data_IF_422423369643
#
_entry.id   IF_422423369643
#
_cell.length_a   1.000
_cell.length_b   1.000
_cell.length_c   1.000
_cell.angle_alpha   90.00
_cell.angle_beta   90.00
_cell.angle_gamma   90.00
#
_symmetry.space_group_name_H-M   'P 1'
#
loop_
_entity.id
_entity.type
_entity.pdbx_description
1 polymer ?
#
# COMPACT_ATOMS: atom_id res chain seq x y z
N UNK A 1 24.06 -5.97 15.89
CA UNK A 1 23.62 -5.28 14.56
C UNK A 1 22.15 -5.78 15.03
N UNK A 2 22.51 -7.30 14.88
CA UNK A 2 21.13 -8.26 14.53
C UNK A 2 20.36 -8.07 15.72
N UNK A 3 20.40 -7.80 16.79
CA UNK A 3 20.06 -7.89 18.72
C UNK A 3 19.15 -7.00 18.85
N UNK A 4 19.86 -5.76 18.42
CA UNK A 4 18.89 -4.18 19.09
C UNK A 4 18.15 -3.63 18.30
N UNK A 5 18.22 -4.65 16.59
CA UNK A 5 17.11 -3.55 15.93
C UNK A 5 15.99 -4.77 15.75
N UNK A 6 16.02 -6.52 16.55
CA UNK A 6 15.38 -7.09 17.09
C UNK A 6 14.25 -6.76 18.28
N UNK A 7 15.03 -5.72 19.35
CA UNK A 7 14.49 -5.54 20.36
C UNK A 7 13.72 -3.90 20.08
N UNK A 8 14.30 -3.26 19.06
CA UNK A 8 13.40 -1.83 18.50
C UNK A 8 12.50 -2.52 18.06
N UNK A 9 12.17 -3.11 17.10
CA UNK A 9 11.08 -3.49 16.54
C UNK A 9 10.34 -4.40 16.91
N UNK A 10 10.38 -5.09 17.75
CA UNK A 10 9.73 -5.46 19.26
C UNK A 10 8.74 -4.98 20.02
N UNK A 11 9.54 -3.62 20.41
CA UNK A 11 8.47 -2.84 21.22
C UNK A 11 7.95 -1.62 20.15
N UNK A 12 7.78 -1.99 19.03
CA UNK A 12 7.31 -0.91 17.99
C UNK A 12 5.97 -2.00 17.60
N UNK A 13 5.92 -3.04 17.52
CA UNK A 13 5.42 -4.09 17.44
C UNK A 13 4.38 -4.15 18.09
N UNK A 14 4.84 -4.12 19.74
CA UNK A 14 4.07 -4.12 21.02
C UNK A 14 3.32 -2.92 21.31
N UNK A 15 3.58 -2.02 20.99
CA UNK A 15 3.13 -0.07 21.05
C UNK A 15 2.14 -0.01 20.16
N UNK A 16 1.72 -0.52 18.91
CA UNK A 16 0.93 -0.82 17.74
C UNK A 16 0.01 -1.47 18.31
N UNK A 17 0.60 -2.68 18.94
CA UNK A 17 -0.44 -4.04 19.31
C UNK A 17 -1.62 -3.39 20.19
N UNK A 18 -0.82 -2.71 21.27
CA UNK A 18 -1.37 -2.79 22.78
C UNK A 18 -2.46 -1.26 23.10
N UNK A 19 -2.29 -0.76 21.71
CA UNK A 19 -3.50 0.33 21.75
C UNK A 19 -5.16 -0.09 20.82
N UNK A 20 -4.74 -1.62 20.71
CA UNK A 20 -6.02 -2.07 20.11
C UNK A 20 -6.79 -2.47 20.87
N UNK A 21 -8.05 -2.42 21.76
CA UNK A 21 -8.98 -2.60 22.73
C UNK A 21 -9.12 -4.36 22.28
N UNK A 22 -9.55 -4.63 21.46
CA UNK A 22 -10.11 -6.24 20.73
C UNK A 22 -9.08 -7.37 20.68
N UNK A 23 -7.77 -7.26 20.64
CA UNK A 23 -7.45 -8.01 20.93
C UNK A 23 -6.92 -8.92 22.24
N UNK A 24 -6.64 -10.70 21.60
CA UNK A 24 -6.51 -11.07 22.86
C UNK A 24 -5.57 -10.63 24.17
N UNK A 25 -5.48 -11.16 25.15
CA UNK A 25 -4.05 -10.40 26.14
C UNK A 25 -3.11 -11.21 25.60
N UNK A 26 -2.93 -12.65 25.40
CA UNK A 26 -2.02 -13.59 25.36
C UNK A 26 -1.46 -12.93 23.69
N UNK A 27 -2.14 -11.91 22.98
CA UNK A 27 -1.02 -12.15 21.48
C UNK A 27 -0.03 -11.08 21.84
N UNK A 28 -0.28 -10.37 23.32
CA UNK A 28 0.82 -9.52 23.04
C UNK A 28 2.29 -9.93 24.50
N UNK A 29 2.00 -11.10 24.02
CA UNK A 29 2.76 -12.31 25.54
C UNK A 29 4.32 -11.98 25.17
N UNK A 30 5.50 -11.85 25.81
CA UNK A 30 6.95 -11.78 25.12
C UNK A 30 6.69 -13.24 24.27
N UNK A 31 6.32 -14.30 24.53
CA UNK A 31 6.85 -15.69 23.97
C UNK A 31 5.97 -15.26 22.29
N UNK A 32 5.11 -14.51 21.91
CA UNK A 32 4.83 -14.31 20.66
C UNK A 32 5.64 -13.63 19.97
N UNK A 33 6.17 -12.43 20.32
CA UNK A 33 7.17 -11.71 20.30
C UNK A 33 8.64 -12.24 19.79
N UNK A 34 8.73 -13.34 20.57
CA UNK A 34 10.13 -14.09 20.25
C UNK A 34 10.02 -15.10 19.20
N UNK A 35 8.64 -15.35 18.74
CA UNK A 35 8.41 -16.12 17.64
C UNK A 35 8.60 -15.21 16.04
N UNK A 36 8.89 -14.19 16.08
CA UNK A 36 9.03 -13.19 15.05
C UNK A 36 10.35 -13.57 14.43
N UNK A 37 10.40 -13.72 12.96
CA UNK A 37 11.35 -14.03 12.07
C UNK A 37 11.14 -13.28 11.23
N UNK A 38 12.97 -12.36 11.57
CA UNK A 38 13.11 -11.69 10.61
C UNK A 38 13.40 -12.31 8.82
N UNK A 39 12.86 -11.72 7.86
CA UNK A 39 12.98 -12.47 6.39
C UNK A 39 13.18 -11.25 5.39
N UNK A 40 14.03 -11.53 4.30
CA UNK A 40 14.24 -11.25 3.19
C UNK A 40 13.56 -11.46 1.99
N UNK A 41 12.12 -10.60 1.45
CA UNK A 41 11.71 -11.08 0.44
C UNK A 41 11.75 -10.57 -0.80
N UNK A 42 12.46 -11.45 -1.62
CA UNK A 42 12.70 -10.60 -3.10
C UNK A 42 11.80 -9.81 -3.73
N UNK A 43 12.22 -8.34 -4.78
CA UNK A 43 11.49 -7.87 -4.94
C UNK A 43 12.05 -6.88 -6.42
N UNK A 44 11.00 -7.20 -7.95
CA UNK A 44 11.72 -6.88 -8.95
C UNK A 44 11.16 -5.22 -8.63
N UNK A 45 12.43 -4.15 -8.92
CA UNK A 45 12.07 -2.21 -8.96
C UNK A 45 11.88 -2.39 -10.62
N UNK A 46 11.15 -1.81 -10.73
CA UNK A 46 11.32 -0.93 -11.95
C UNK A 46 11.21 0.38 -12.35
N UNK A 47 11.76 1.18 -12.85
CA UNK A 47 11.70 2.84 -13.34
C UNK A 47 12.69 2.99 -14.25
N UNK A 48 12.86 3.98 -14.26
CA UNK A 48 13.46 4.93 -15.57
C UNK A 48 12.90 6.37 -15.92
N UNK A 49 13.42 6.71 -16.88
CA UNK A 49 13.26 8.19 -17.86
C UNK A 49 12.50 7.81 -18.95
N UNK A 50 10.96 8.41 -19.46
CA UNK A 50 10.04 7.98 -20.48
C UNK A 50 9.69 9.58 -20.85
N UNK A 51 9.77 9.37 -22.15
CA UNK A 51 9.50 10.38 -22.98
C UNK A 51 7.57 10.36 -23.45
N UNK A 52 6.95 11.41 -23.36
CA UNK A 52 5.55 10.86 -23.28
C UNK A 52 4.98 11.74 -24.06
N UNK A 53 4.10 11.69 -25.45
CA UNK A 53 3.38 11.88 -26.09
C UNK A 53 1.34 11.71 -25.96
N UNK A 54 0.99 12.77 -25.53
CA UNK A 54 -0.25 12.57 -25.31
C UNK A 54 -0.78 13.23 -26.51
N UNK A 55 -2.08 12.47 -26.79
CA UNK A 55 -2.75 13.53 -27.67
C UNK A 55 -4.44 13.33 -27.21
N UNK A 56 -5.50 14.36 -27.62
CA UNK A 56 -7.00 14.12 -26.43
C UNK A 56 -8.07 14.86 -27.11
N UNK A 57 -8.83 14.83 -26.87
CA UNK A 57 -10.05 15.94 -27.69
C UNK A 57 -10.49 16.14 -26.16
N UNK A 58 -10.47 17.78 -25.82
CA UNK A 58 -10.91 18.14 -24.35
C UNK A 58 -11.87 19.16 -25.27
N UNK A 59 -12.85 18.92 -23.54
CA UNK A 59 -14.03 19.74 -23.81
C UNK A 59 -14.13 20.66 -23.20
N UNK A 60 -14.76 22.03 -23.29
CA UNK A 60 -14.75 22.94 -22.46
C UNK A 60 -16.15 23.87 -22.55
N UNK A 61 -16.53 24.10 -21.64
CA UNK A 61 -17.98 24.17 -21.42
C UNK A 61 -18.58 25.32 -20.38
N UNK A 62 -18.84 26.81 -21.14
CA UNK A 62 -19.04 27.52 -20.56
C UNK A 62 -20.81 28.00 -20.64
N UNK A 63 -21.53 28.28 -19.44
CA UNK A 63 -22.96 28.71 -19.36
C UNK A 63 -22.88 29.67 -18.61
N UNK A 64 -24.02 31.09 -19.24
CA UNK A 64 -24.58 32.01 -18.57
C UNK A 64 -25.72 32.37 -19.27
N UNK A 65 -26.24 33.44 -18.05
CA UNK A 65 -27.93 33.78 -18.57
C UNK A 65 -27.48 34.93 -18.81
N UNK A 66 -28.93 35.50 -19.76
CA UNK A 66 -28.99 36.73 -19.75
C UNK A 66 -30.49 36.94 -19.90
N UNK A 67 -30.92 38.02 -19.16
CA UNK A 67 -32.41 38.04 -19.14
C UNK A 67 -32.64 36.14 -18.34
N UNK A 68 -34.30 36.05 -18.50
CA UNK A 68 -34.72 34.19 -18.24
C UNK A 68 -34.24 33.43 -19.14
N UNK A 69 -33.00 33.80 -20.07
CA UNK A 69 -32.42 32.59 -21.03
C UNK A 69 -31.07 32.29 -20.72
N UNK A 70 -30.82 30.66 -20.50
CA UNK A 70 -29.35 30.26 -20.10
C UNK A 70 -28.70 29.70 -21.55
N UNK A 71 -27.58 30.04 -21.80
CA UNK A 71 -26.99 29.99 -22.78
C UNK A 71 -25.96 28.82 -22.35
N UNK A 72 -25.46 27.85 -23.03
CA UNK A 72 -24.38 26.83 -22.64
C UNK A 72 -23.67 26.91 -23.98
N UNK A 73 -22.49 27.21 -23.97
CA UNK A 73 -21.42 27.52 -25.02
C UNK A 73 -20.68 25.88 -25.03
N UNK A 74 -20.27 24.99 -26.01
CA UNK A 74 -19.13 23.99 -25.65
C UNK A 74 -18.29 24.21 -27.02
N UNK A 75 -17.24 24.59 -26.69
CA UNK A 75 -15.78 24.15 -27.22
C UNK A 75 -14.94 23.06 -27.43
N UNK A 76 -14.87 22.42 -28.54
CA UNK A 76 -14.14 21.09 -28.54
C UNK A 76 -12.41 21.68 -29.20
N UNK A 77 -11.79 20.96 -28.31
CA UNK A 77 -10.35 21.22 -28.67
C UNK A 77 -9.47 20.11 -28.62
N UNK A 78 -8.35 20.10 -29.82
CA UNK A 78 -6.94 19.16 -30.03
C UNK A 78 -6.01 19.63 -28.60
N UNK A 79 -6.10 18.51 -27.57
CA UNK A 79 -5.00 18.42 -26.86
C UNK A 79 -3.84 17.95 -27.10
N UNK A 80 -2.73 18.31 -27.06
CA UNK A 80 -1.67 17.84 -26.98
C UNK A 80 -0.21 17.87 -25.73
N UNK A 81 0.29 16.95 -25.35
CA UNK A 81 0.62 17.16 -24.02
C UNK A 81 2.48 16.44 -24.23
N UNK A 82 3.53 16.93 -24.58
CA UNK A 82 4.71 16.55 -24.36
C UNK A 82 5.43 16.59 -23.01
N UNK A 83 6.42 15.97 -22.93
CA UNK A 83 7.16 15.67 -21.36
C UNK A 83 7.97 14.33 -21.53
N UNK A 84 8.43 14.89 -20.40
CA UNK A 84 9.77 13.51 -19.71
C UNK A 84 8.77 13.07 -18.27
N UNK A 85 8.94 11.37 -17.92
CA UNK A 85 8.39 10.92 -17.16
C UNK A 85 8.90 10.40 -15.97
N UNK A 86 9.55 10.68 -15.39
CA UNK A 86 10.64 9.67 -14.20
C UNK A 86 9.31 8.77 -13.60
N UNK A 87 9.87 7.83 -13.21
CA UNK A 87 9.53 7.20 -12.15
C UNK A 87 10.99 6.48 -11.64
N UNK A 88 11.00 6.24 -10.20
CA UNK A 88 11.87 6.21 -8.83
C UNK A 88 12.05 4.67 -9.05
N UNK A 89 10.94 3.61 -8.71
CA UNK A 89 10.96 2.43 -8.71
C UNK A 89 9.43 2.28 -8.65
N UNK A 90 8.43 1.35 -9.56
CA UNK A 90 7.71 0.73 -9.37
C UNK A 90 7.95 -0.53 -9.12
N UNK A 91 7.67 -1.36 -7.22
CA UNK A 91 8.02 -2.41 -6.97
C UNK A 91 6.79 -3.66 -7.08
N UNK A 92 7.25 -4.52 -7.05
CA UNK A 92 6.85 -5.91 -7.42
C UNK A 92 7.34 -7.00 -6.41
N UNK A 93 6.65 -7.89 -5.67
CA UNK A 93 7.14 -9.17 -4.81
C UNK A 93 7.51 -10.47 -5.95
N UNK A 94 8.11 -10.79 -5.74
CA UNK A 94 8.97 -11.46 -6.90
C UNK A 94 8.99 -13.41 -6.36
N UNK A 95 7.75 -13.37 -5.58
CA UNK A 95 7.24 -14.45 -4.86
C UNK A 95 5.63 -15.24 -5.22
N UNK A 96 5.30 -16.29 -5.64
CA UNK A 96 4.27 -16.63 -5.96
C UNK A 96 3.52 -17.01 -4.63
N UNK A 97 4.14 -17.88 -3.61
CA UNK A 97 4.18 -18.91 -2.34
C UNK A 97 3.47 -17.65 -1.52
N UNK A 98 3.86 -16.82 -1.22
CA UNK A 98 3.35 -15.96 -0.50
C UNK A 98 2.04 -14.74 -0.26
N UNK A 99 1.48 -14.96 0.24
CA UNK A 99 0.05 -13.79 0.43
C UNK A 99 0.79 -12.55 -0.05
N UNK A 100 0.45 -12.91 -1.42
CA UNK A 100 0.99 -11.04 -2.50
C UNK A 100 0.14 -10.26 -1.91
N UNK A 101 -1.15 -10.10 -1.21
CA UNK A 101 -1.51 -8.82 -0.83
C UNK A 101 -1.36 -8.40 0.55
N UNK A 102 -0.59 -9.30 1.58
CA UNK A 102 0.13 -9.26 2.88
C UNK A 102 1.34 -8.62 2.42
N UNK A 103 2.18 -8.99 1.77
CA UNK A 103 3.53 -8.38 1.30
C UNK A 103 3.39 -7.26 0.75
N UNK A 104 2.62 -6.95 -0.35
CA UNK A 104 2.86 -5.82 -1.19
C UNK A 104 1.96 -4.39 0.03
N UNK A 105 1.37 -4.84 0.83
CA UNK A 105 0.68 -4.16 1.84
C UNK A 105 1.81 -3.80 3.05
N UNK A 106 2.73 -4.36 3.16
CA UNK A 106 3.25 -3.79 3.74
C UNK A 106 4.59 -2.64 3.23
N UNK A 107 4.51 -2.36 2.27
CA UNK A 107 5.25 -1.08 1.48
C UNK A 107 4.58 0.51 2.14
N UNK A 108 5.07 1.69 1.54
CA UNK A 108 6.42 1.46 1.04
C UNK A 108 7.58 1.24 1.43
N UNK A 109 8.41 1.05 0.57
CA UNK A 109 10.04 1.49 1.73
C UNK A 109 10.46 2.22 0.74
N UNK A 110 11.85 2.92 2.05
CA UNK A 110 12.33 3.95 1.22
C UNK A 110 13.41 3.91 0.03
N UNK A 111 13.59 4.04 -1.00
CA UNK A 111 14.44 3.10 -1.66
C UNK A 111 16.06 4.21 -2.12
N UNK A 112 15.81 5.35 -1.48
CA UNK A 112 17.09 5.65 -0.88
C UNK A 112 17.72 5.42 -0.25
N UNK A 113 17.44 4.29 0.81
CA UNK A 113 18.23 4.07 2.06
C UNK A 113 18.62 2.50 1.40
N UNK A 114 18.49 2.18 0.28
CA UNK A 114 19.15 0.59 -0.35
C UNK A 114 20.73 0.51 -0.38
N UNK A 115 21.07 -0.27 0.65
CA UNK A 115 22.85 -0.80 0.58
C UNK A 115 23.18 -2.01 -0.26
N UNK A 116 24.18 -1.97 -1.34
CA UNK A 116 24.69 -3.28 -1.95
C UNK A 116 24.59 -4.17 -0.42
N UNK A 117 24.44 -5.65 -1.60
CA UNK A 117 24.36 -6.32 -0.85
C UNK A 117 25.45 -6.89 -0.16
N UNK A 118 25.02 -7.14 1.12
CA UNK A 118 26.10 -8.25 1.84
C UNK A 118 25.86 -9.48 2.63
N UNK A 119 26.43 -10.66 2.17
CA UNK A 119 25.97 -12.00 3.17
C UNK A 119 25.84 -11.49 4.44
N UNK A 120 26.63 -10.36 5.18
CA UNK A 120 26.96 -9.91 6.75
C UNK A 120 25.26 -9.32 7.07
N UNK A 121 24.40 -9.03 6.33
CA UNK A 121 22.99 -8.91 5.86
C UNK A 121 21.80 -9.68 6.54
N UNK A 122 22.61 -11.35 6.22
CA UNK A 122 21.44 -12.19 6.18
C UNK A 122 22.13 -12.99 7.63
N UNK A 123 22.28 -12.41 8.55
CA UNK A 123 22.97 -12.25 9.87
C UNK A 123 21.95 -12.45 10.50
N UNK A 124 20.93 -13.79 10.97
CA UNK A 124 19.74 -13.72 11.72
C UNK A 124 18.42 -13.26 11.39
N UNK A 125 18.89 -13.33 9.92
CA UNK A 125 17.56 -13.11 8.58
C UNK A 125 17.61 -14.31 7.88
N UNK A 126 16.56 -14.85 7.42
CA UNK A 126 16.13 -15.78 6.19
C UNK A 126 15.83 -14.98 4.94
N UNK A 127 16.31 -15.67 3.86
CA UNK A 127 16.34 -14.87 2.56
C UNK A 127 15.24 -15.68 2.03
N UNK A 128 14.30 -15.26 1.34
CA UNK A 128 13.32 -15.76 0.24
C UNK A 128 14.03 -16.33 -1.23
N UNK A 129 13.98 -16.97 -1.58
CA UNK A 129 14.71 -17.35 -3.21
C UNK A 129 13.47 -17.27 -4.14
N UNK A 130 13.88 -15.95 -4.94
CA UNK A 130 12.46 -15.29 -5.92
C UNK A 130 12.21 -17.02 -6.80
N UNK A 131 10.97 -17.04 -7.20
CA UNK A 131 10.17 -17.97 -8.41
C UNK A 131 9.14 -17.28 -9.50
N UNK A 132 9.66 -16.14 -9.31
CA UNK A 132 8.78 -15.08 -10.54
C UNK A 132 10.27 -13.98 -10.84
N UNK A 133 10.53 -14.49 -12.15
CA UNK A 133 11.24 -13.73 -13.10
C UNK A 133 10.94 -12.71 -13.45
N UNK A 134 11.92 -11.59 -13.76
CA UNK A 134 11.31 -10.09 -14.54
C UNK A 134 10.38 -10.19 -15.44
N UNK A 135 10.92 -10.82 -16.44
CA UNK A 135 9.88 -11.61 -17.49
C UNK A 135 8.20 -11.10 -17.46
N UNK A 136 7.90 -12.08 -15.89
CA UNK A 136 6.42 -12.12 -15.98
C UNK A 136 5.88 -10.84 -15.23
N UNK A 137 6.93 -10.03 -14.46
CA UNK A 137 6.42 -8.99 -13.97
C UNK A 137 6.57 -7.89 -15.14
N UNK A 138 7.22 -8.17 -16.00
CA UNK A 138 7.50 -6.66 -16.83
C UNK A 138 6.01 -6.15 -17.53
N UNK A 139 5.41 -7.28 -18.11
CA UNK A 139 3.92 -7.22 -18.82
C UNK A 139 3.05 -5.60 -17.62
N UNK A 140 2.90 -6.09 -16.44
CA UNK A 140 1.91 -5.58 -15.37
C UNK A 140 3.00 -4.36 -15.11
N UNK A 141 4.11 -3.84 -14.97
CA UNK A 141 4.88 -2.86 -14.44
C UNK A 141 4.39 -1.81 -15.44
N UNK A 142 4.88 -2.21 -16.61
CA UNK A 142 4.59 -1.58 -17.77
C UNK A 142 3.08 -0.71 -18.03
N UNK A 143 2.27 -1.34 -17.82
CA UNK A 143 0.82 -1.20 -17.76
C UNK A 143 0.88 -0.01 -16.74
N UNK A 144 1.04 -0.17 -16.10
CA UNK A 144 1.00 0.52 -14.59
C UNK A 144 1.47 1.61 -14.78
N UNK A 145 2.85 1.81 -15.02
CA UNK A 145 3.51 3.13 -15.50
C UNK A 145 2.73 3.82 -16.58
N UNK A 146 2.32 3.05 -17.66
CA UNK A 146 1.45 3.75 -18.59
C UNK A 146 -0.11 4.77 -17.99
N UNK A 147 -0.27 3.86 -16.72
CA UNK A 147 -1.40 4.40 -16.42
C UNK A 147 -1.12 5.07 -15.52
N UNK A 148 0.06 5.60 -14.78
CA UNK A 148 0.41 6.59 -14.21
C UNK A 148 1.16 7.58 -15.08
N UNK A 149 1.95 7.39 -15.90
CA UNK A 149 1.99 8.71 -16.80
C UNK A 149 0.43 9.14 -17.60
N UNK A 150 -0.72 8.38 -18.22
CA UNK A 150 -1.42 8.80 -18.74
C UNK A 150 -2.38 9.71 -17.56
N UNK A 151 -2.21 9.62 -16.27
CA UNK A 151 -3.08 10.34 -14.84
C UNK A 151 -1.88 11.37 -15.18
N UNK A 152 -0.81 11.30 -15.40
CA UNK A 152 0.13 12.62 -15.32
C UNK A 152 -0.18 14.39 -16.23
N UNK A 153 -0.18 13.45 -17.45
CA UNK A 153 -1.00 14.26 -18.61
C UNK A 153 -2.48 14.62 -18.31
N UNK A 154 -2.89 13.97 -18.16
CA UNK A 154 -4.53 14.23 -17.48
C UNK A 154 -4.80 15.33 -16.68
N UNK A 155 -4.11 15.43 -15.37
CA UNK A 155 -3.77 16.18 -14.40
C UNK A 155 -2.88 17.64 -15.47
N UNK A 156 -2.15 17.65 -15.96
CA UNK A 156 -1.53 18.84 -16.95
C UNK A 156 -2.69 19.52 -18.34
N UNK A 157 -3.89 18.93 -18.39
CA UNK A 157 -4.86 19.27 -19.12
C UNK A 157 -6.12 19.22 -18.20
N UNK A 158 -5.99 19.50 -16.98
CA UNK A 158 -7.39 19.87 -16.19
C UNK A 158 -8.52 21.42 -16.18
N UNK A 159 -7.89 21.93 -17.39
CA UNK A 159 -8.61 23.19 -18.05
C UNK A 159 -9.29 22.75 -18.54
N UNK A 160 -9.63 20.94 -18.98
CA UNK A 160 -10.79 20.87 -19.66
C UNK A 160 -11.70 19.97 -19.20
N UNK A 161 -12.50 19.96 -18.99
CA UNK A 161 -14.34 19.28 -18.31
C UNK A 161 -14.31 17.67 -18.59
N UNK A 162 -13.89 17.58 -20.02
CA UNK A 162 -13.69 15.87 -20.68
C UNK A 162 -12.81 15.77 -21.36
N UNK A 163 -12.01 14.91 -21.52
CA UNK A 163 -10.75 14.44 -22.21
C UNK A 163 -11.42 13.17 -22.97
N UNK A 164 -11.49 13.24 -24.29
CA UNK A 164 -11.62 11.58 -25.14
C UNK A 164 -10.86 11.27 -26.11
N UNK A 165 -11.17 10.23 -26.36
CA UNK A 165 -10.45 10.25 -27.42
C UNK A 165 -8.51 9.79 -27.81
N UNK A 166 -8.43 9.32 -25.90
CA UNK A 166 -6.84 9.31 -25.44
C UNK A 166 -6.08 8.47 -26.27
N UNK A 167 -4.99 9.60 -26.75
CA UNK A 167 -4.02 8.40 -27.22
C UNK A 167 -2.97 8.77 -26.62
N UNK A 168 -1.75 7.93 -26.01
CA UNK A 168 -0.76 8.41 -25.42
C UNK A 168 0.62 7.03 -26.18
N UNK A 169 1.54 7.56 -26.19
CA UNK A 169 3.14 7.10 -26.51
C UNK A 169 3.98 7.40 -25.59
N UNK A 170 4.54 6.46 -25.24
CA UNK A 170 5.12 6.34 -23.34
C UNK A 170 6.96 5.45 -24.13
N UNK A 171 7.86 6.07 -24.51
CA UNK A 171 8.70 5.98 -25.23
C UNK A 171 9.90 5.84 -24.10
N UNK A 172 10.95 4.63 -23.94
CA UNK A 172 12.31 4.60 -23.03
C UNK A 172 13.03 5.31 -23.34
N UNK A 173 13.43 6.06 -22.72
CA UNK A 173 15.06 6.90 -22.78
C UNK A 173 15.90 6.03 -21.75
N UNK A 174 15.70 5.79 -20.80
CA UNK A 174 16.43 5.07 -20.15
C UNK A 174 15.37 4.17 -19.38
N UNK A 175 15.96 2.71 -19.50
CA UNK A 175 14.90 1.46 -18.53
C UNK A 175 16.01 1.10 -17.43
N UNK A 176 15.11 0.75 -16.15
CA UNK A 176 16.34 0.44 -15.10
C UNK A 176 15.06 -0.88 -14.42
N UNK A 177 16.17 -1.71 -14.11
CA UNK A 177 15.38 -2.86 -13.34
C UNK A 177 16.28 -3.37 -12.00
N UNK A 178 15.86 -3.45 -11.16
CA UNK A 178 17.37 -4.12 -9.74
C UNK A 178 16.06 -4.71 -9.18
N UNK A 179 17.21 -6.04 -9.03
CA UNK A 179 16.42 -7.04 -7.86
C UNK A 179 16.97 -6.95 -6.08
N UNK A 180 16.13 -6.48 -5.42
CA UNK A 180 15.82 -6.44 -4.35
C UNK A 180 15.51 -7.14 -3.19
N UNK A 181 16.33 -7.09 -1.63
CA UNK A 181 16.02 -7.84 -1.01
C UNK A 181 15.20 -6.93 0.41
N UNK A 182 13.95 -6.99 0.36
CA UNK A 182 12.95 -5.80 1.41
C UNK A 182 13.14 -6.79 2.56
N UNK A 183 13.47 -6.36 3.70
CA UNK A 183 13.30 -6.71 5.27
C UNK A 183 12.05 -6.59 5.86
N UNK A 184 11.21 -7.65 5.98
CA UNK A 184 10.15 -8.44 6.57
C UNK A 184 10.33 -8.86 7.54
N UNK A 185 9.63 -8.66 8.99
CA UNK A 185 9.65 -9.24 10.21
C UNK A 185 8.21 -9.92 9.79
N UNK A 186 7.96 -11.36 9.91
CA UNK A 186 6.65 -11.95 10.15
C UNK A 186 6.61 -12.91 11.24
N UNK A 187 5.45 -12.87 11.69
CA UNK A 187 4.45 -13.79 12.82
C UNK A 187 3.39 -14.19 12.37
N UNK A 188 3.32 -15.77 13.03
CA UNK A 188 2.21 -16.10 12.77
C UNK A 188 1.65 -16.72 13.99
N UNK A 189 0.73 -16.51 14.37
CA UNK A 189 -0.34 -16.57 15.64
C UNK A 189 -1.26 -17.61 15.31
N UNK A 190 -1.28 -18.62 16.43
CA UNK A 190 -2.69 -19.66 16.35
C UNK A 190 -3.92 -18.93 17.18
N UNK A 191 -4.99 -18.67 16.41
CA UNK A 191 -6.14 -17.85 16.92
C UNK A 191 -7.15 -19.06 17.84
N UNK A 192 -7.76 -19.12 19.04
CA UNK A 192 -8.54 -19.34 19.98
C UNK A 192 -9.70 -20.33 19.07
N UNK A 193 -10.10 -19.60 17.81
CA UNK A 193 -10.89 -20.00 16.56
C UNK A 193 -10.06 -20.85 16.10
N UNK A 194 -9.00 -21.72 15.97
CA UNK A 194 -8.53 -22.74 15.45
C UNK A 194 -7.98 -22.20 13.78
N UNK A 195 -7.78 -21.01 13.67
CA UNK A 195 -7.40 -19.82 12.60
C UNK A 195 -6.13 -19.50 12.70
N UNK A 196 -5.09 -19.76 11.46
CA UNK A 196 -3.65 -19.71 11.72
C UNK A 196 -3.76 -17.68 11.25
N UNK A 197 -3.11 -17.01 12.05
CA UNK A 197 -3.37 -15.52 11.76
C UNK A 197 -1.86 -15.22 11.32
N UNK A 198 -1.82 -14.26 10.04
CA UNK A 198 -0.14 -14.06 9.40
C UNK A 198 -0.43 -12.53 9.60
N UNK A 199 1.24 -12.22 10.00
CA UNK A 199 1.13 -10.26 10.28
C UNK A 199 2.37 -10.29 9.50
N UNK A 200 3.27 -9.32 8.72
CA UNK A 200 3.70 -8.80 8.44
C UNK A 200 4.60 -7.50 8.39
N UNK A 201 5.54 -6.77 9.46
CA UNK A 201 5.82 -5.42 9.45
C UNK A 201 7.35 -5.54 8.78
N UNK A 202 7.14 -3.98 7.98
CA UNK A 202 8.46 -3.64 7.45
C UNK A 202 9.45 -3.75 8.37
N UNK A 203 10.33 -4.22 8.11
CA UNK A 203 11.47 -3.81 8.77
C UNK A 203 12.38 -2.07 8.92
N UNK A 204 11.66 -1.99 7.84
CA UNK A 204 12.20 -0.55 7.53
C UNK A 204 11.58 0.77 8.07
N UNK A 205 10.60 0.72 8.08
CA UNK A 205 9.18 1.91 8.27
C UNK A 205 8.79 1.29 9.86
N UNK A 206 8.57 0.06 10.19
CA UNK A 206 7.94 -0.78 11.12
C UNK A 206 6.00 -0.90 11.02
N UNK A 207 5.71 -0.17 9.67
CA UNK A 207 4.38 -0.37 9.21
C UNK A 207 4.12 -1.82 9.52
N UNK A 208 3.04 -2.13 9.99
CA UNK A 208 2.28 -3.21 10.45
C UNK A 208 1.18 -3.66 9.72
N UNK A 209 0.87 -5.00 9.20
CA UNK A 209 0.01 -5.16 8.57
C UNK A 209 -0.36 -6.76 9.07
N UNK A 210 -1.70 -7.53 8.67
CA UNK A 210 -2.25 -8.25 9.07
C UNK A 210 -3.59 -8.81 9.70
N UNK A 211 -3.95 -9.60 9.78
CA UNK A 211 -5.90 -9.93 10.37
C UNK A 211 -5.42 -9.82 11.65
N UNK A 212 -5.81 -9.12 12.51
CA UNK A 212 -6.05 -8.97 14.31
C UNK A 212 -6.98 -9.74 14.63
N UNK A 213 -6.24 -11.13 15.47
CA UNK A 213 -7.45 -11.69 15.85
C UNK A 213 -8.57 -11.27 17.02
N UNK A 214 -9.58 -10.79 16.96
CA UNK A 214 -10.63 -10.31 17.69
C UNK A 214 -11.28 -10.90 18.61
N UNK A 215 -10.95 -10.70 20.12
CA UNK A 215 -11.57 -11.40 21.59
C UNK A 215 -13.30 -10.90 21.45
N UNK A 216 -13.85 -11.80 20.89
CA UNK A 216 -15.43 -11.43 20.99
C UNK A 216 -16.11 -11.42 22.37
N UNK A 217 -15.34 -12.11 23.52
CA UNK A 217 -15.86 -12.03 24.78
C UNK A 217 -15.67 -10.21 25.30
N UNK A 218 -14.31 -9.63 25.55
CA UNK A 218 -14.27 -8.71 24.88
C UNK A 218 -15.03 -7.21 24.13
N UNK A 219 -15.05 -7.70 22.77
CA UNK A 219 -16.24 -6.92 22.07
C UNK A 219 -17.22 -6.81 22.89
N UNK A 220 -18.19 -8.19 23.19
CA UNK A 220 -19.69 -8.30 23.42
C UNK A 220 -19.32 -7.53 25.05
N UNK A 221 -18.59 -7.52 26.52
CA UNK A 221 -18.30 -6.79 27.04
C UNK A 221 -18.60 -5.53 27.18
N UNK A 222 -17.54 -4.88 26.14
CA UNK A 222 -17.69 -3.34 25.86
C UNK A 222 -19.06 -3.27 25.21
N UNK A 223 -19.54 -3.75 24.30
CA UNK A 223 -21.30 -3.55 23.46
C UNK A 223 -22.10 -3.74 25.10
N UNK A 224 -22.03 -4.21 25.82
CA UNK A 224 -22.84 -4.44 27.10
C UNK A 224 -22.67 -3.25 28.15
N UNK A 225 -21.25 -2.84 28.40
CA UNK A 225 -20.66 -1.82 28.78
C UNK A 225 -21.58 -0.26 28.48
N UNK A 226 -21.68 -0.20 27.08
CA UNK A 226 -22.12 0.94 26.61
C UNK A 226 -23.64 0.94 26.62
N UNK A 227 -24.59 -0.23 25.65
CA UNK A 227 -25.65 -0.42 25.56
C UNK A 227 -26.61 -0.33 26.67
N UNK A 228 -25.99 -1.02 28.01
CA UNK A 228 -26.61 -0.92 29.13
C UNK A 228 -27.04 0.44 29.85
N UNK A 229 -26.34 0.83 29.96
CA UNK A 229 -26.27 2.35 30.71
C UNK A 229 -27.30 3.75 29.00
N UNK A 230 -26.81 3.19 28.35
CA UNK A 230 -28.01 4.17 27.40
C UNK A 230 -29.38 3.43 27.52
N UNK A 231 -29.73 2.62 27.42
CA UNK A 231 -30.82 1.75 27.29
C UNK A 231 -31.32 2.52 28.90
N UNK A 232 -30.73 2.10 30.04
CA UNK A 232 -31.46 2.69 31.75
C UNK A 232 -31.63 4.45 31.14
N UNK A 233 -30.87 5.01 30.49
CA UNK A 233 -30.71 6.70 30.07
C UNK A 233 -31.96 7.04 29.29
N UNK A 234 -31.71 5.80 28.55
CA UNK A 234 -33.40 6.21 27.28
C UNK A 234 -34.37 5.61 28.03
N UNK A 235 -34.88 5.05 29.18
CA UNK A 235 -35.67 4.81 29.72
C UNK A 235 -36.51 5.58 30.24
N UNK A 236 -35.21 5.83 31.44
CA UNK A 236 -35.52 7.23 32.42
C UNK A 236 -35.76 8.66 31.75
N UNK A 237 -35.70 8.85 30.69
CA UNK A 237 -36.32 9.85 29.65
C UNK A 237 -37.39 9.49 29.30
N UNK A 238 -38.18 8.39 29.06
CA UNK A 238 -39.32 8.66 28.49
C UNK A 238 -40.34 8.28 29.65
N UNK A 239 -39.77 8.45 30.72
CA UNK A 239 -40.23 8.03 32.20
C UNK A 239 -40.92 9.75 32.70
N UNK A 240 -39.63 10.12 32.40
CA UNK A 240 -40.25 12.17 32.77
C UNK A 240 -41.09 12.51 31.53
#
# INVERSE_FOLDING_TARGET
>A
VGSEMCIRDSEKFLSFTRKKHFIPKDFFEKSQVQKMTGVYFPYWIYGGDFETDYIARGRKVRVWQTGDVEYTETSIYDVRREGEVRVDGLSRNALNKADRDLIECVQPYRLEEMQPFSMGYLSGFQAEKRDIEQQQIAPELKKELETMARGAMRNEANEYISLEQEKMNLSPKQENWRYVLFPVWTLTYPGKDGKVYYYAMNGQTGKLIGDLPVDKGRVAAWFAGISIPLMILTALIMLL
#
